data_IF_337314645249
#
_entry.id   IF_337314645249
#
_cell.length_a   1.000
_cell.length_b   1.000
_cell.length_c   1.000
_cell.angle_alpha   90.00
_cell.angle_beta   90.00
_cell.angle_gamma   90.00
#
_symmetry.space_group_name_H-M   'P 1'
#
loop_
_entity.id
_entity.type
_entity.pdbx_description
1 polymer ?
#
# COMPACT_ATOMS: atom_id res chain seq x y z
N UNK A 1 1.96 10.15 -19.18
CA UNK A 1 0.54 8.62 -19.68
C UNK A 1 -0.08 8.53 -18.41
N UNK A 2 0.14 8.47 -17.29
CA UNK A 2 -0.58 8.15 -15.70
C UNK A 2 -1.88 8.70 -16.10
N UNK A 3 -1.75 10.06 -16.22
CA UNK A 3 -2.60 11.00 -16.24
C UNK A 3 -3.36 11.53 -17.77
N UNK A 4 -3.49 10.49 -18.68
CA UNK A 4 -3.20 11.05 -20.14
C UNK A 4 -4.59 11.60 -20.21
N UNK A 5 -5.62 11.28 -19.67
CA UNK A 5 -7.04 11.03 -19.70
C UNK A 5 -7.74 12.90 -18.82
N UNK A 6 -7.38 12.79 -18.17
CA UNK A 6 -6.74 14.46 -17.23
C UNK A 6 -5.46 15.20 -17.05
N UNK A 7 -5.97 16.13 -19.15
CA UNK A 7 -5.06 17.15 -19.33
C UNK A 7 -4.82 18.57 -18.29
N UNK A 8 -5.77 18.86 -17.66
CA UNK A 8 -5.78 19.69 -16.58
C UNK A 8 -5.27 19.57 -15.61
N UNK A 9 -5.16 18.20 -14.46
CA UNK A 9 -4.36 17.89 -13.30
C UNK A 9 -3.18 17.17 -14.12
N UNK A 10 -2.95 17.01 -15.29
CA UNK A 10 -1.46 16.00 -15.60
C UNK A 10 -0.65 18.10 -15.55
N UNK A 11 -1.12 19.06 -16.11
CA UNK A 11 -0.59 20.49 -16.32
C UNK A 11 -0.83 20.59 -14.57
N UNK A 12 -1.52 21.06 -13.95
CA UNK A 12 -1.39 20.96 -12.28
C UNK A 12 0.08 20.48 -11.82
N UNK A 13 -0.28 19.03 -11.78
CA UNK A 13 1.22 18.57 -11.14
C UNK A 13 2.61 18.82 -12.34
N UNK A 14 2.46 19.27 -12.97
CA UNK A 14 3.63 19.89 -14.16
C UNK A 14 4.13 20.77 -13.29
N UNK A 15 3.37 21.94 -13.20
CA UNK A 15 3.72 23.62 -12.62
C UNK A 15 3.85 23.13 -10.93
N UNK A 16 3.27 22.06 -9.98
CA UNK A 16 4.03 21.76 -9.20
C UNK A 16 5.47 21.23 -9.43
N UNK A 17 5.69 20.64 -9.80
CA UNK A 17 6.78 19.76 -9.94
C UNK A 17 8.06 20.84 -10.33
N UNK A 18 7.62 21.86 -10.71
CA UNK A 18 8.26 22.91 -11.11
C UNK A 18 8.84 23.91 -10.63
N UNK A 19 8.13 24.04 -9.36
CA UNK A 19 7.55 25.23 -8.39
C UNK A 19 7.10 26.35 -8.92
N UNK A 20 6.23 26.50 -9.93
CA UNK A 20 5.14 27.47 -10.59
C UNK A 20 3.88 26.95 -10.44
N UNK A 21 3.32 26.62 -9.48
CA UNK A 21 2.25 26.66 -8.72
C UNK A 21 1.28 27.43 -8.48
N UNK A 22 -0.10 28.08 -9.25
CA UNK A 22 -0.96 28.99 -8.70
C UNK A 22 -1.81 28.77 -7.76
N UNK A 23 -1.74 30.39 -7.44
CA UNK A 23 -3.21 29.65 -6.21
C UNK A 23 -4.32 28.99 -6.26
N UNK A 24 -4.66 29.05 -8.00
CA UNK A 24 -5.89 28.59 -8.43
C UNK A 24 -5.87 26.87 -8.35
N UNK A 25 -4.16 26.93 -8.30
CA UNK A 25 -3.52 25.20 -8.47
C UNK A 25 -4.09 24.46 -6.91
N UNK A 26 -3.72 25.62 -6.08
CA UNK A 26 -3.26 25.49 -4.49
C UNK A 26 -4.62 25.17 -4.14
N UNK A 27 -5.76 25.71 -4.53
CA UNK A 27 -6.85 26.05 -4.34
C UNK A 27 -7.84 24.59 -4.54
N UNK A 28 -7.73 24.50 -5.68
CA UNK A 28 -8.02 23.05 -6.63
C UNK A 28 -7.45 21.97 -5.51
N UNK A 29 -6.38 21.60 -5.12
CA UNK A 29 -5.85 20.51 -4.32
C UNK A 29 -6.64 20.47 -2.94
N UNK A 30 -6.89 21.81 -2.26
CA UNK A 30 -7.39 21.70 -1.30
C UNK A 30 -9.00 21.36 -0.97
N UNK A 31 -9.34 21.72 -2.35
CA UNK A 31 -10.95 21.03 -2.38
C UNK A 31 -10.89 19.60 -2.84
N UNK A 32 -9.43 18.87 -3.07
CA UNK A 32 -9.25 17.16 -2.88
C UNK A 32 -8.83 16.75 -1.65
N UNK A 33 -8.75 17.80 -0.85
CA UNK A 33 -8.50 17.00 0.84
C UNK A 33 -9.71 16.28 1.27
N UNK A 34 -9.40 15.05 1.26
CA UNK A 34 -10.29 14.12 2.16
C UNK A 34 -9.81 13.59 3.44
N UNK A 35 -10.55 13.91 4.62
CA UNK A 35 -10.38 13.64 6.08
C UNK A 35 -10.42 12.49 6.22
N UNK A 36 -9.88 12.01 7.19
CA UNK A 36 -9.75 10.41 7.75
C UNK A 36 -11.38 10.43 8.59
N UNK A 37 -12.36 11.67 9.20
CA UNK A 37 -12.99 11.77 9.25
C UNK A 37 -14.49 11.68 8.34
N UNK A 38 -13.98 11.88 7.51
CA UNK A 38 -14.97 11.85 6.10
C UNK A 38 -15.29 10.77 6.24
N UNK A 39 -16.28 9.60 6.83
CA UNK A 39 -16.05 8.53 6.27
C UNK A 39 -17.08 7.47 5.19
N UNK A 40 -17.31 8.46 4.34
CA UNK A 40 -18.22 8.30 2.88
C UNK A 40 -16.86 8.37 1.78
N UNK A 41 -16.08 9.18 2.13
CA UNK A 41 -15.29 9.51 0.89
C UNK A 41 -13.79 9.26 1.26
N UNK A 42 -13.58 8.68 2.44
CA UNK A 42 -12.25 7.85 2.97
C UNK A 42 -12.48 6.62 2.46
N UNK A 43 -11.79 6.01 2.15
CA UNK A 43 -11.05 4.61 1.63
C UNK A 43 -10.29 4.25 2.54
N UNK A 44 -10.63 3.64 3.64
CA UNK A 44 -9.21 3.47 4.44
C UNK A 44 -8.42 2.12 3.74
N UNK A 45 -9.07 1.49 2.75
CA UNK A 45 -8.07 0.19 2.20
C UNK A 45 -7.36 1.13 1.05
N UNK A 46 -7.20 2.24 0.43
CA UNK A 46 -6.65 2.74 -0.35
C UNK A 46 -5.18 2.85 0.33
N UNK A 47 -3.96 2.75 -0.98
CA UNK A 47 -2.98 3.18 -0.57
C UNK A 47 -2.75 4.70 -0.33
N UNK A 48 -1.67 5.00 0.90
CA UNK A 48 -1.51 5.74 1.96
C UNK A 48 -0.55 5.78 1.98
N UNK A 49 0.04 7.27 1.60
CA UNK A 49 1.56 8.11 1.64
C UNK A 49 1.56 8.43 2.91
N UNK A 50 2.80 8.64 3.66
CA UNK A 50 3.15 9.16 4.55
C UNK A 50 4.98 10.22 4.34
N UNK A 51 5.13 11.22 4.87
CA UNK A 51 6.76 11.68 4.97
C UNK A 51 7.40 10.69 5.61
N UNK A 52 7.07 9.82 6.49
CA UNK A 52 7.81 9.27 7.58
C UNK A 52 7.18 7.54 7.86
N UNK A 53 8.09 6.67 7.88
CA UNK A 53 8.10 5.30 7.95
C UNK A 53 7.23 4.89 9.40
N UNK A 54 7.84 5.64 10.42
CA UNK A 54 6.87 5.48 11.74
C UNK A 54 5.14 5.51 11.22
N UNK A 55 4.43 6.81 10.82
CA UNK A 55 3.59 7.07 10.57
C UNK A 55 2.93 5.72 9.61
N UNK A 56 3.32 4.95 8.69
CA UNK A 56 3.36 4.18 7.98
C UNK A 56 3.07 2.85 8.43
N UNK A 57 4.04 2.73 9.39
CA UNK A 57 3.97 1.45 10.54
C UNK A 57 2.44 1.79 11.09
N UNK A 58 2.73 2.45 11.49
CA UNK A 58 1.38 2.78 12.87
C UNK A 58 0.30 2.59 12.29
N UNK A 59 -0.25 3.19 11.12
CA UNK A 59 -1.28 2.59 10.04
C UNK A 59 -1.44 1.64 9.94
N UNK A 60 -0.22 0.88 9.55
CA UNK A 60 -0.63 -0.30 8.68
C UNK A 60 -0.77 -1.81 10.00
N UNK A 61 -0.04 -1.40 10.95
CA UNK A 61 -0.28 -2.15 12.66
C UNK A 61 -1.64 -2.18 12.81
N UNK A 62 -1.83 -1.00 12.61
CA UNK A 62 -3.72 -0.80 13.28
C UNK A 62 -4.50 -1.36 12.18
N UNK A 63 -4.40 -0.94 10.96
CA UNK A 63 -5.05 -2.51 9.83
C UNK A 63 -5.09 -3.59 10.16
N UNK A 64 -4.05 -4.35 10.08
CA UNK A 64 -3.49 -5.25 10.40
C UNK A 64 -4.07 -6.24 11.99
N UNK A 65 -3.99 -5.18 12.40
CA UNK A 65 -4.81 -5.72 14.09
C UNK A 65 -6.54 -6.12 14.02
N UNK A 66 -6.91 -5.04 13.02
CA UNK A 66 -8.08 -4.80 12.62
C UNK A 66 -8.78 -6.66 11.66
N UNK A 67 -7.53 -7.09 11.18
CA UNK A 67 -8.41 -8.20 10.40
C UNK A 67 -8.35 -9.42 10.59
N UNK A 68 -9.39 -9.80 10.81
CA UNK A 68 -9.88 -11.38 11.47
C UNK A 68 -9.54 -12.57 11.15
N UNK A 69 -7.87 -12.48 10.91
CA UNK A 69 -7.60 -13.60 10.07
C UNK A 69 -6.24 -13.82 10.90
N UNK A 70 -5.83 -15.11 10.77
CA UNK A 70 -4.71 -15.83 11.62
C UNK A 70 -3.54 -14.90 11.58
N UNK A 71 -3.00 -14.19 12.42
CA UNK A 71 -1.15 -13.63 12.05
C UNK A 71 -0.20 -14.23 12.04
N UNK A 72 0.35 -14.72 11.20
CA UNK A 72 1.66 -15.07 10.73
C UNK A 72 2.84 -14.06 11.21
N UNK A 73 4.13 -14.19 11.94
CA UNK A 73 4.89 -13.73 12.38
C UNK A 73 6.18 -14.54 11.87
N UNK A 74 6.64 -13.52 10.83
CA UNK A 74 8.27 -13.96 10.36
C UNK A 74 9.17 -12.92 10.96
N UNK A 75 10.51 -13.62 11.70
CA UNK A 75 11.11 -12.50 12.33
C UNK A 75 12.49 -12.48 11.45
N UNK A 76 12.73 -11.43 11.31
CA UNK A 76 14.11 -11.45 10.45
C UNK A 76 15.38 -11.90 11.88
N UNK A 77 16.73 -12.24 10.71
CA UNK A 77 17.45 -13.02 11.36
C UNK A 77 18.42 -11.93 10.73
N UNK A 78 19.20 -11.08 11.54
CA UNK A 78 20.45 -9.97 11.35
C UNK A 78 21.95 -10.60 11.14
N UNK A 79 21.64 -11.79 11.66
CA UNK A 79 23.06 -12.82 11.48
C UNK A 79 23.45 -13.39 9.62
N UNK A 80 24.33 -13.06 9.25
CA UNK A 80 24.60 -13.95 8.18
C UNK A 80 24.84 -15.31 8.43
N UNK A 81 23.71 -16.19 8.54
CA UNK A 81 23.79 -17.78 8.62
C UNK A 81 24.29 -18.20 7.35
N UNK A 82 24.96 -19.58 7.29
CA UNK A 82 25.43 -20.10 6.38
C UNK A 82 24.46 -20.25 5.34
N UNK A 83 24.55 -20.32 4.26
CA UNK A 83 23.51 -20.61 3.00
C UNK A 83 22.56 -22.02 2.93
N UNK A 84 23.24 -23.14 3.52
CA UNK A 84 22.85 -24.23 3.72
C UNK A 84 21.78 -24.55 5.11
N UNK A 85 21.62 -23.45 6.44
CA UNK A 85 20.73 -23.03 7.47
C UNK A 85 19.96 -22.27 6.51
N UNK A 86 19.74 -21.78 5.64
CA UNK A 86 18.86 -20.63 5.19
C UNK A 86 17.83 -21.41 4.12
N UNK A 87 18.15 -22.14 3.48
CA UNK A 87 16.77 -23.34 2.84
C UNK A 87 16.53 -23.77 3.08
N UNK A 88 16.95 -24.21 4.39
CA UNK A 88 15.93 -25.87 5.04
C UNK A 88 14.99 -25.47 5.95
N UNK A 89 15.30 -23.76 6.64
CA UNK A 89 14.15 -22.60 7.35
C UNK A 89 13.29 -22.17 6.65
N UNK A 90 13.71 -21.35 5.07
CA UNK A 90 12.84 -20.73 3.81
C UNK A 90 11.59 -22.11 3.59
N UNK A 91 12.17 -23.97 3.64
CA UNK A 91 11.74 -24.72 3.29
C UNK A 91 10.72 -25.21 4.29
N UNK A 92 11.07 -24.45 5.58
CA UNK A 92 9.79 -24.74 6.79
C UNK A 92 8.98 -23.50 7.17
N UNK A 93 9.31 -22.58 6.71
CA UNK A 93 8.49 -21.50 7.12
C UNK A 93 7.52 -21.64 5.88
N UNK A 94 7.64 -22.15 4.90
CA UNK A 94 6.95 -22.24 3.66
C UNK A 94 5.68 -23.60 3.95
N UNK A 95 6.18 -24.68 4.59
CA UNK A 95 5.50 -25.92 5.03
C UNK A 95 4.48 -25.28 6.27
N UNK A 96 4.84 -24.46 7.17
CA UNK A 96 3.98 -23.93 7.79
C UNK A 96 3.16 -22.93 7.78
N UNK A 97 2.89 -22.26 6.61
CA UNK A 97 1.86 -21.54 6.06
C UNK A 97 0.78 -22.41 5.82
N UNK A 98 -0.13 -22.05 6.27
CA UNK A 98 -1.79 -22.87 6.06
C UNK A 98 -1.99 -23.09 4.38
N UNK A 99 -1.98 -24.45 3.84
CA UNK A 99 -2.37 -24.42 2.38
C UNK A 99 -3.57 -23.08 2.06
N UNK A 100 -3.39 -22.68 1.69
CA UNK A 100 -4.61 -21.44 0.64
C UNK A 100 -4.43 -22.45 -0.45
N UNK A 101 -5.94 -22.89 -0.48
CA UNK A 101 -6.17 -23.41 -1.86
C UNK A 101 -6.72 -22.58 -2.78
N UNK A 102 -6.23 -21.31 -3.16
CA UNK A 102 -6.78 -20.64 -4.70
C UNK A 102 -7.42 -21.22 -5.25
N UNK A 103 -8.60 -21.34 -4.93
CA UNK A 103 -9.59 -22.01 -6.38
C UNK A 103 -9.33 -20.99 -7.71
N UNK A 104 -8.81 -21.38 -8.23
CA UNK A 104 -8.69 -20.26 -9.38
C UNK A 104 -10.16 -20.69 -10.00
N UNK A 105 -11.11 -19.78 -10.01
CA UNK A 105 -11.78 -20.19 -10.62
C UNK A 105 -11.87 -19.29 -11.98
N UNK A 106 -11.58 -20.54 -13.11
CA UNK A 106 -11.73 -20.53 -14.43
C UNK A 106 -12.88 -19.50 -14.81
N UNK A 107 -12.84 -18.84 -15.38
CA UNK A 107 -13.90 -17.75 -15.68
C UNK A 107 -13.79 -18.37 -17.33
N UNK A 108 -15.00 -18.61 -17.68
CA UNK A 108 -14.99 -18.86 -18.77
C UNK A 108 -15.66 -18.18 -19.76
N UNK A 109 -15.21 -17.25 -20.41
CA UNK A 109 -16.00 -16.12 -21.42
C UNK A 109 -16.45 -16.60 -22.21
N UNK A 110 -18.26 -16.25 -22.27
CA UNK A 110 -18.86 -16.49 -23.36
C UNK A 110 -18.13 -16.20 -24.95
#
# INVERSE_FOLDING_TARGET
>A
MRHKDDLEFSELLNRLGVNQATDVDMARLKLCEISVSSSSLYDINAPHFFAGNFFMHSLNDSLISKMATEKVIISSFTSVVSPKLTRDRQENAIRTLPMIQIKLQTFTVP
#
